data_IF_498726122388
#
_entry.id   IF_498726122388
#
_cell.length_a   1.000
_cell.length_b   1.000
_cell.length_c   1.000
_cell.angle_alpha   90.00
_cell.angle_beta   90.00
_cell.angle_gamma   90.00
#
_symmetry.space_group_name_H-M   'P 1'
#
loop_
_entity.id
_entity.type
_entity.pdbx_description
1 polymer ?
#
# COMPACT_ATOMS: atom_id res chain seq x y z
N UNK A 1 3.83 -13.91 29.50
CA UNK A 1 5.09 -14.28 28.24
C UNK A 1 4.93 -12.52 27.27
N UNK A 2 4.00 -12.36 26.73
CA UNK A 2 3.52 -11.21 26.36
C UNK A 2 4.80 -9.75 27.03
N UNK A 3 4.91 -10.07 28.41
CA UNK A 3 5.32 -8.83 29.32
C UNK A 3 6.70 -9.35 29.00
N UNK A 4 7.83 -10.27 28.83
CA UNK A 4 8.84 -10.36 28.74
C UNK A 4 9.56 -9.48 27.37
N UNK A 5 8.28 -10.35 26.18
CA UNK A 5 8.80 -9.52 24.92
C UNK A 5 8.80 -8.32 25.06
N UNK A 6 7.77 -7.57 25.69
CA UNK A 6 7.58 -5.90 25.70
C UNK A 6 8.62 -5.62 26.33
N UNK A 7 9.08 -6.33 27.51
CA UNK A 7 10.33 -5.34 27.89
C UNK A 7 11.53 -5.97 27.63
N UNK A 8 11.74 -6.87 26.38
CA UNK A 8 12.55 -7.49 25.62
C UNK A 8 12.82 -5.67 24.49
N UNK A 9 11.69 -5.73 23.97
CA UNK A 9 11.31 -4.69 22.86
C UNK A 9 11.57 -3.42 23.26
N UNK A 10 11.82 -2.87 24.57
CA UNK A 10 12.09 -1.39 25.04
C UNK A 10 13.17 -0.85 24.82
N UNK A 11 12.84 0.16 24.54
CA UNK A 11 14.37 0.92 23.86
C UNK A 11 15.37 0.65 22.30
N UNK A 12 13.97 -0.59 21.91
CA UNK A 12 14.91 -0.74 20.33
C UNK A 12 13.48 -0.34 19.13
N UNK A 13 14.15 -0.59 17.80
CA UNK A 13 13.43 0.28 17.08
C UNK A 13 12.40 -0.36 16.76
N UNK A 14 12.38 -1.62 16.16
CA UNK A 14 10.81 -2.04 15.80
C UNK A 14 10.77 -2.36 14.29
N UNK A 15 9.66 -2.82 14.48
CA UNK A 15 9.14 -3.00 12.76
C UNK A 15 8.68 -1.57 12.13
N UNK A 16 8.92 -1.28 10.64
CA UNK A 16 8.31 0.22 10.27
C UNK A 16 8.43 -0.14 8.57
N UNK A 17 7.98 0.44 7.66
CA UNK A 17 8.00 0.16 6.51
C UNK A 17 8.83 -0.25 5.25
N UNK A 18 9.97 0.08 6.14
CA UNK A 18 11.56 -0.87 5.37
C UNK A 18 11.57 -2.13 5.60
N UNK A 19 11.73 -2.55 6.92
CA UNK A 19 11.66 -3.45 7.24
C UNK A 19 10.33 -4.97 6.89
N UNK A 20 9.08 -3.98 6.71
CA UNK A 20 8.03 -4.99 6.11
C UNK A 20 8.38 -4.86 4.52
N UNK A 21 8.88 -4.24 3.76
CA UNK A 21 8.99 -4.09 2.02
C UNK A 21 10.70 -5.26 2.37
N UNK A 22 11.04 -5.31 2.99
CA UNK A 22 12.47 -6.32 3.30
C UNK A 22 11.90 -7.88 3.38
N UNK A 23 10.98 -7.95 4.76
CA UNK A 23 10.73 -9.40 4.89
C UNK A 23 9.80 -9.85 3.22
N UNK A 24 8.66 -8.86 2.82
CA UNK A 24 8.09 -9.57 1.87
C UNK A 24 8.95 -10.01 0.86
N UNK A 25 10.15 -8.87 0.58
CA UNK A 25 11.36 -9.09 -0.58
C UNK A 25 12.07 -10.63 -0.02
N UNK A 26 12.43 -10.89 0.80
CA UNK A 26 12.93 -11.98 1.60
C UNK A 26 12.31 -12.86 0.89
N UNK A 27 10.81 -12.73 1.26
CA UNK A 27 9.60 -14.34 1.03
C UNK A 27 9.64 -14.50 -0.10
N UNK A 28 9.68 -13.75 -0.59
CA UNK A 28 9.23 -13.96 -2.47
C UNK A 28 10.35 -14.39 -2.88
N UNK A 29 12.32 -14.14 -2.61
CA UNK A 29 13.15 -14.66 -2.92
C UNK A 29 13.22 -16.29 -2.62
N UNK A 30 12.74 -16.39 -1.37
CA UNK A 30 12.31 -18.03 -0.53
C UNK A 30 11.78 -18.31 -2.06
N UNK A 31 10.80 -18.20 -1.71
CA UNK A 31 9.50 -18.79 -3.26
C UNK A 31 10.10 -18.66 -4.54
N UNK A 32 10.75 -17.62 -5.06
CA UNK A 32 11.79 -18.66 -6.43
C UNK A 32 12.64 -18.99 -6.17
N UNK A 33 13.49 -19.51 -5.05
CA UNK A 33 14.37 -20.51 -4.72
C UNK A 33 14.09 -21.64 -5.28
N UNK A 34 13.06 -22.25 -4.79
CA UNK A 34 11.88 -23.82 -4.98
C UNK A 34 11.88 -23.53 -6.59
N UNK A 35 11.99 -22.46 -7.33
CA UNK A 35 11.29 -22.60 -8.89
C UNK A 35 12.39 -22.44 -9.99
N UNK A 36 13.52 -22.25 -9.14
CA UNK A 36 15.01 -21.82 -10.12
C UNK A 36 15.97 -22.96 -10.02
N UNK A 37 16.88 -23.02 -11.31
CA UNK A 37 18.02 -23.81 -11.27
C UNK A 37 19.03 -23.97 -10.59
N UNK A 38 19.32 -22.38 -9.98
CA UNK A 38 20.17 -21.75 -9.10
C UNK A 38 19.90 -21.25 -7.73
N UNK A 39 18.92 -22.29 -7.36
CA UNK A 39 17.91 -21.99 -6.27
C UNK A 39 18.64 -21.64 -4.71
N UNK A 40 20.27 -22.39 -4.70
CA UNK A 40 20.90 -22.24 -3.71
C UNK A 40 21.10 -20.56 -3.48
N UNK A 41 21.48 -19.82 -4.41
CA UNK A 41 21.64 -18.32 -4.94
C UNK A 41 20.72 -17.38 -4.35
N UNK A 42 19.42 -17.54 -4.35
CA UNK A 42 17.70 -17.11 -4.07
C UNK A 42 18.11 -17.45 -2.39
N UNK A 43 18.00 -18.55 -2.11
CA UNK A 43 17.80 -18.55 -0.88
C UNK A 43 18.74 -18.03 0.07
N UNK A 44 20.66 -17.98 -0.30
CA UNK A 44 21.58 -17.53 0.65
C UNK A 44 20.94 -15.76 0.40
N UNK A 45 20.61 -15.33 -0.69
CA UNK A 45 20.07 -13.17 -0.87
C UNK A 45 18.85 -14.01 -0.05
N UNK A 46 18.11 -14.62 0.27
CA UNK A 46 16.82 -14.39 1.17
C UNK A 46 17.03 -14.26 2.63
N UNK A 47 18.05 -15.34 3.32
CA UNK A 47 18.54 -15.51 4.11
C UNK A 47 19.27 -14.26 4.56
N UNK A 48 19.68 -13.70 3.93
CA UNK A 48 20.51 -12.55 4.09
C UNK A 48 19.82 -11.29 4.68
N UNK A 49 18.94 -11.29 3.19
CA UNK A 49 17.96 -9.66 3.77
C UNK A 49 17.11 -10.26 4.95
N UNK A 50 16.62 -11.30 4.99
CA UNK A 50 15.47 -11.51 6.58
C UNK A 50 16.65 -11.44 7.98
N UNK A 51 18.07 -11.33 7.63
CA UNK A 51 18.91 -11.54 8.92
C UNK A 51 19.00 -9.80 9.12
N UNK A 52 19.04 -9.33 7.93
CA UNK A 52 19.22 -7.51 7.92
C UNK A 52 18.29 -7.39 8.40
N UNK A 53 16.88 -7.58 7.93
CA UNK A 53 15.53 -7.03 8.36
C UNK A 53 15.18 -7.15 10.03
N UNK A 54 16.33 -7.96 10.43
CA UNK A 54 15.92 -8.71 12.09
C UNK A 54 16.54 -7.65 12.76
N UNK A 55 18.22 -7.59 12.38
CA UNK A 55 19.24 -6.88 12.67
C UNK A 55 18.79 -5.36 12.80
N UNK A 56 18.20 -4.89 12.28
CA UNK A 56 17.85 -3.67 11.78
C UNK A 56 16.39 -3.48 13.04
N UNK A 57 15.42 -4.28 13.23
CA UNK A 57 14.57 -4.77 13.56
C UNK A 57 15.05 -4.39 15.32
N UNK A 58 15.93 -4.81 15.53
CA UNK A 58 16.32 -5.25 16.85
C UNK A 58 17.44 -4.17 17.22
N UNK A 59 17.86 -2.76 16.65
CA UNK A 59 18.64 -1.86 16.76
C UNK A 59 18.29 -1.15 17.49
N UNK A 60 18.83 -0.53 18.70
CA UNK A 60 18.87 0.68 19.29
C UNK A 60 19.11 2.19 18.66
N UNK A 61 19.88 2.24 17.97
CA UNK A 61 19.98 3.63 16.88
C UNK A 61 18.98 4.11 16.00
N UNK A 62 17.90 4.51 17.10
CA UNK A 62 16.48 4.87 16.20
C UNK A 62 16.65 6.17 15.43
N UNK A 63 17.90 7.07 15.14
CA UNK A 63 17.85 8.18 14.70
C UNK A 63 18.04 7.66 13.01
N UNK A 64 19.53 7.07 13.10
CA UNK A 64 19.96 5.89 11.81
C UNK A 64 18.78 5.28 10.85
N UNK A 65 18.23 4.32 11.71
CA UNK A 65 16.93 3.26 11.30
C UNK A 65 15.93 4.35 10.71
N UNK A 66 15.42 5.16 11.53
CA UNK A 66 14.37 6.43 11.20
C UNK A 66 14.90 7.21 9.69
N UNK A 67 16.24 7.45 9.60
CA UNK A 67 16.67 8.35 8.00
C UNK A 67 16.48 7.19 7.09
N UNK A 68 16.92 5.99 7.16
CA UNK A 68 16.74 4.92 6.23
C UNK A 68 15.34 4.87 5.83
N UNK A 69 14.18 4.71 6.75
CA UNK A 69 12.97 4.67 6.21
C UNK A 69 12.14 6.05 5.66
N UNK A 70 12.71 7.11 6.22
CA UNK A 70 12.75 8.32 5.83
C UNK A 70 12.82 8.07 4.43
N UNK A 71 14.26 7.94 3.88
CA UNK A 71 14.60 7.83 2.69
C UNK A 71 13.89 6.99 1.77
N UNK A 72 13.60 5.77 2.08
CA UNK A 72 12.67 4.59 1.68
C UNK A 72 10.90 5.00 1.06
N UNK A 73 10.93 5.71 1.98
CA UNK A 73 9.26 6.39 2.15
C UNK A 73 8.98 7.77 1.05
N UNK A 74 10.31 8.53 0.83
CA UNK A 74 10.28 9.58 0.15
C UNK A 74 10.45 8.84 -1.53
N UNK A 75 11.60 7.79 -1.86
CA UNK A 75 11.51 7.45 -2.92
C UNK A 75 10.29 6.25 -3.45
N UNK A 76 9.38 5.72 -2.49
CA UNK A 76 8.27 5.08 -2.51
C UNK A 76 7.34 5.74 -2.60
N UNK A 77 6.93 7.25 -2.40
CA UNK A 77 6.09 8.26 -1.98
C UNK A 77 5.25 8.12 -3.80
N UNK A 78 6.06 8.23 -5.07
CA UNK A 78 4.71 8.48 -6.01
C UNK A 78 4.17 7.30 -6.63
N UNK A 79 5.17 5.66 -5.95
CA UNK A 79 4.50 4.38 -6.17
C UNK A 79 3.11 4.33 -5.86
N UNK A 80 3.15 5.49 -4.18
CA UNK A 80 2.43 4.73 -2.99
C UNK A 80 0.78 5.46 -3.65
N UNK A 81 1.24 6.72 -3.52
CA UNK A 81 0.50 7.55 -4.00
C UNK A 81 -0.47 6.88 -5.07
N UNK A 82 0.13 6.39 -6.14
CA UNK A 82 -0.59 5.64 -7.74
C UNK A 82 -1.37 4.51 -7.00
N UNK A 83 -1.16 3.73 -6.04
CA UNK A 83 -1.80 2.41 -5.59
C UNK A 83 -2.67 3.12 -4.48
N UNK A 84 -2.63 3.59 -3.64
CA UNK A 84 -3.81 4.20 -3.22
C UNK A 84 -4.54 5.33 -3.90
N UNK A 85 -4.24 5.82 -4.72
CA UNK A 85 -5.49 6.51 -5.54
C UNK A 85 -6.21 5.41 -6.56
N UNK A 86 -5.27 4.20 -6.85
CA UNK A 86 -5.91 3.18 -7.30
C UNK A 86 -6.90 2.19 -6.37
N UNK A 87 -6.62 2.08 -5.46
CA UNK A 87 -7.35 1.23 -4.08
C UNK A 87 -8.56 2.35 -3.74
N UNK A 88 -8.16 3.58 -3.70
CA UNK A 88 -9.36 4.46 -3.75
C UNK A 88 -10.46 4.26 -4.61
N UNK A 89 -10.28 4.81 -5.91
CA UNK A 89 -10.83 4.35 -7.53
C UNK A 89 -11.58 3.03 -6.90
N UNK A 90 -10.84 2.08 -6.50
CA UNK A 90 -11.65 0.61 -6.31
C UNK A 90 -12.81 0.93 -5.22
N UNK A 91 -12.31 1.19 -4.15
CA UNK A 91 -13.45 1.29 -3.00
C UNK A 91 -14.31 1.93 -3.29
N UNK A 92 -14.10 3.54 -4.17
CA UNK A 92 -15.40 4.19 -4.70
C UNK A 92 -16.41 3.63 -5.46
N UNK A 93 -15.84 2.58 -6.13
CA UNK A 93 -17.02 1.78 -7.28
C UNK A 93 -17.82 1.18 -6.66
N UNK A 94 -17.48 0.25 -5.87
CA UNK A 94 -18.33 -0.72 -4.43
C UNK A 94 -19.53 0.81 -4.05
N UNK A 95 -19.67 1.62 -3.85
CA UNK A 95 -20.52 2.60 -3.42
C UNK A 95 -21.22 3.69 -4.19
N UNK A 96 -20.22 4.09 -5.53
CA UNK A 96 -20.54 5.09 -6.12
C UNK A 96 -20.50 4.73 -7.48
N UNK A 97 -21.72 4.98 -8.49
CA UNK A 97 -21.72 5.11 -10.23
C UNK A 97 -20.73 6.42 -10.27
N UNK A 98 -20.01 6.78 -11.11
CA UNK A 98 -19.02 8.44 -11.43
C UNK A 98 -19.91 7.96 -12.71
N UNK A 99 -20.73 8.83 -12.80
CA UNK A 99 -20.97 9.43 -14.39
C UNK A 99 -20.06 10.63 -14.74
N UNK A 100 -20.18 10.67 -16.34
CA UNK A 100 -19.58 12.18 -16.82
C UNK A 100 -20.51 12.77 -17.54
N UNK A 101 -20.63 14.33 -16.99
CA UNK A 101 -22.12 15.23 -17.92
C UNK A 101 -21.86 14.93 -19.01
N UNK A 102 -22.92 15.02 -20.06
CA UNK A 102 -22.96 14.93 -20.98
C UNK A 102 -22.07 16.03 -21.75
N UNK A 103 -23.05 17.56 -21.40
CA UNK A 103 -22.31 18.83 -21.71
C UNK A 103 -21.35 19.56 -21.36
N UNK A 104 -20.81 19.33 -20.00
CA UNK A 104 -19.55 19.62 -19.69
C UNK A 104 -18.18 18.53 -19.23
N UNK A 105 -18.60 17.36 -19.48
CA UNK A 105 -17.62 16.31 -18.88
C UNK A 105 -17.51 15.93 -17.67
N UNK A 106 -18.08 16.80 -16.56
CA UNK A 106 -17.84 16.40 -15.43
C UNK A 106 -17.87 15.34 -14.48
N UNK A 107 -17.14 15.00 -13.98
CA UNK A 107 -17.44 13.44 -13.63
C UNK A 107 -17.88 13.76 -12.33
N UNK A 108 -19.47 13.02 -11.85
CA UNK A 108 -20.74 13.35 -11.32
C UNK A 108 -20.31 11.83 -9.96
N UNK A 109 -20.51 11.78 -8.57
CA UNK A 109 -20.77 10.72 -8.09
C UNK A 109 -22.05 10.25 -7.42
N UNK A 110 -22.42 9.17 -7.57
CA UNK A 110 -24.02 9.06 -7.32
C UNK A 110 -23.96 7.71 -6.69
N UNK A 111 -24.54 7.31 -5.68
CA UNK A 111 -24.86 6.41 -4.86
C UNK A 111 -25.29 5.30 -5.50
N UNK A 112 -25.13 4.23 -5.15
CA UNK A 112 -25.90 2.82 -5.98
C UNK A 112 -26.61 2.26 -5.38
N UNK A 113 -27.87 1.85 -6.11
CA UNK A 113 -28.63 1.58 -5.58
C UNK A 113 -30.09 2.03 -5.65
N UNK A 114 -30.50 2.60 -6.13
CA UNK A 114 -31.35 3.70 -6.23
C UNK A 114 -32.24 4.14 -7.67
N UNK A 115 -32.08 2.84 -8.03
CA UNK A 115 -32.92 2.74 -9.84
C UNK A 115 -32.92 3.83 -10.60
N UNK A 116 -33.84 4.12 -11.26
CA UNK A 116 -33.53 5.09 -12.61
C UNK A 116 -33.66 6.72 -12.02
N UNK A 117 -32.53 7.70 -11.97
CA UNK A 117 -32.63 8.72 -11.21
C UNK A 117 -32.36 10.02 -12.39
N UNK A 118 -32.70 11.00 -12.04
CA UNK A 118 -32.31 12.43 -12.79
C UNK A 118 -31.23 12.78 -11.98
N UNK A 119 -30.46 13.20 -12.99
CA UNK A 119 -29.05 13.93 -12.82
C UNK A 119 -28.72 15.25 -12.59
N UNK A 120 -28.75 16.22 -12.26
CA UNK A 120 -28.27 17.38 -12.51
C UNK A 120 -26.68 17.35 -12.09
N UNK A 121 -26.21 18.16 -13.21
CA UNK A 121 -24.63 18.52 -12.97
C UNK A 121 -24.51 20.13 -12.35
N UNK A 122 -23.86 20.02 -11.27
CA UNK A 122 -23.02 21.18 -10.64
C UNK A 122 -22.33 22.37 -11.81
N UNK A 123 -22.26 21.49 -11.97
CA UNK A 123 -21.34 22.91 -13.46
C UNK A 123 -21.96 23.34 -14.21
N UNK A 124 -22.77 22.73 -15.10
CA UNK A 124 -23.66 23.28 -16.53
C UNK A 124 -25.08 23.32 -15.98
N UNK A 125 -25.40 22.89 -14.81
CA UNK A 125 -26.77 22.17 -14.32
C UNK A 125 -27.66 22.00 -15.29
N UNK A 126 -27.05 21.03 -16.40
CA UNK A 126 -27.39 20.19 -17.58
C UNK A 126 -28.20 18.74 -16.41
N UNK A 127 -29.37 18.91 -17.25
CA UNK A 127 -30.23 17.40 -16.74
C UNK A 127 -29.90 15.94 -17.70
N UNK A 128 -29.88 14.78 -16.65
CA UNK A 128 -29.73 13.77 -17.66
C UNK A 128 -30.06 12.87 -16.71
N UNK A 129 -30.97 11.46 -17.23
CA UNK A 129 -31.23 10.44 -16.94
C UNK A 129 -30.48 9.23 -17.27
N UNK A 130 -29.92 8.82 -15.98
CA UNK A 130 -29.38 7.50 -15.95
C UNK A 130 -29.52 6.61 -14.69
N UNK A 131 -29.12 4.96 -14.60
CA UNK A 131 -30.07 4.14 -13.74
C UNK A 131 -28.52 4.02 -12.50
N UNK A 132 -29.07 4.21 -11.34
CA UNK A 132 -27.85 4.13 -10.46
C UNK A 132 -27.24 2.73 -9.70
#
# INVERSE_FOLDING_TARGET
MKDKFLRFMYGRYGVDQFSKCLVVLGILFLLLSGFTRNGGIFYLLSLAILVYSYFRMFSRNHSKRYAENQLYLKYTAGIRKKISAIRYGFSQRKHYHIYKCPSCGQKIRIPRGKGKIEIRCPKCNAHFIKKS
#
